data_IF_798897421371
#
_entry.id   IF_798897421371
#
_cell.length_a   1.000
_cell.length_b   1.000
_cell.length_c   1.000
_cell.angle_alpha   90.00
_cell.angle_beta   90.00
_cell.angle_gamma   90.00
#
_symmetry.space_group_name_H-M   'P 1'
#
loop_
_entity.id
_entity.type
_entity.pdbx_description
1 polymer ?
#
# COMPACT_ATOMS: atom_id res chain seq x y z
N UNK A 1 -27.13 10.15 14.13
CA UNK A 1 -26.81 9.01 14.61
C UNK A 1 -25.59 8.11 13.09
N UNK A 2 -24.30 8.24 14.09
CA UNK A 2 -23.17 7.48 13.46
C UNK A 2 -23.74 5.98 13.11
N UNK A 3 -23.07 6.22 11.51
CA UNK A 3 -23.46 4.91 11.15
C UNK A 3 -22.73 3.86 11.82
N UNK A 4 -23.26 2.04 11.59
CA UNK A 4 -22.88 1.29 12.32
C UNK A 4 -21.14 0.74 11.82
N UNK A 5 -20.89 0.89 10.27
CA UNK A 5 -20.04 1.06 9.80
C UNK A 5 -18.72 2.01 10.24
N UNK A 6 -19.19 2.96 10.74
CA UNK A 6 -18.02 4.38 11.00
C UNK A 6 -17.82 3.77 12.29
N UNK A 7 -18.61 2.86 12.72
CA UNK A 7 -18.18 2.64 14.61
C UNK A 7 -17.06 2.33 14.69
N UNK A 8 -17.46 0.70 13.92
CA UNK A 8 -16.77 -0.44 13.96
C UNK A 8 -15.22 0.06 13.28
N UNK A 9 -14.96 0.82 12.65
CA UNK A 9 -14.25 1.08 11.49
C UNK A 9 -13.17 1.97 13.18
N UNK A 10 -13.90 3.12 13.29
CA UNK A 10 -13.53 3.93 14.52
C UNK A 10 -13.15 2.96 15.85
N UNK A 11 -13.60 1.63 16.24
CA UNK A 11 -13.24 0.93 17.44
C UNK A 11 -12.32 0.01 17.19
N UNK A 12 -11.92 -0.47 15.12
CA UNK A 12 -11.29 -1.42 14.72
C UNK A 12 -9.51 -0.56 14.59
N UNK A 13 -9.71 0.15 14.23
CA UNK A 13 -8.71 1.50 13.83
C UNK A 13 -8.10 2.09 15.18
N UNK A 14 -8.71 2.30 16.13
CA UNK A 14 -8.32 2.45 17.71
C UNK A 14 -7.56 1.51 18.60
N UNK A 15 -8.25 -0.20 18.52
CA UNK A 15 -7.78 -1.22 18.91
C UNK A 15 -6.61 -1.41 18.49
N UNK A 16 -6.50 -1.83 16.78
CA UNK A 16 -4.95 -1.64 16.65
C UNK A 16 -4.03 -1.05 16.91
N UNK A 17 -4.28 0.45 16.23
CA UNK A 17 -3.32 1.45 16.95
C UNK A 17 -2.57 1.39 18.32
N UNK A 18 -3.39 1.02 19.47
CA UNK A 18 -2.99 0.71 20.87
C UNK A 18 -2.62 -0.54 21.24
N UNK A 19 -2.88 -1.51 20.89
CA UNK A 19 -2.62 -2.89 21.23
C UNK A 19 -1.85 -3.69 19.58
N UNK A 20 -1.79 -3.56 18.58
CA UNK A 20 -1.59 -4.57 17.74
C UNK A 20 -2.50 -5.53 17.45
N UNK A 21 -2.35 -5.86 15.90
CA UNK A 21 -3.48 -6.67 15.53
C UNK A 21 -3.44 -8.37 16.32
N UNK A 22 -2.43 -8.49 16.26
CA UNK A 22 -2.85 -9.87 17.15
C UNK A 22 -3.18 -9.84 18.72
N UNK A 23 -2.96 -8.87 19.32
CA UNK A 23 -3.59 -8.87 20.57
C UNK A 23 -4.77 -8.21 20.36
N UNK A 24 -5.76 -8.06 19.32
CA UNK A 24 -7.17 -7.74 19.03
C UNK A 24 -7.99 -8.89 18.63
N UNK A 25 -8.99 -9.26 19.67
CA UNK A 25 -10.30 -9.50 19.21
C UNK A 25 -11.13 -9.22 18.36
N UNK A 26 -12.32 -9.74 17.63
CA UNK A 26 -13.72 -9.39 17.09
C UNK A 26 -14.36 -8.93 18.34
N UNK A 27 -14.73 -9.42 19.11
CA UNK A 27 -15.22 -9.32 20.46
C UNK A 27 -15.10 -7.75 20.79
N UNK A 28 -13.71 -7.96 21.45
CA UNK A 28 -13.16 -6.28 21.59
C UNK A 28 -13.33 -5.19 20.69
N UNK A 29 -13.87 -5.67 19.30
CA UNK A 29 -14.22 -4.69 18.35
C UNK A 29 -15.64 -4.32 18.41
N UNK A 30 -16.08 -5.56 18.59
CA UNK A 30 -17.78 -5.41 19.02
C UNK A 30 -18.30 -4.21 20.12
N UNK A 31 -17.54 -4.76 21.01
CA UNK A 31 -17.94 -4.34 22.10
C UNK A 31 -17.97 -2.73 22.04
N UNK A 32 -16.30 -2.36 22.36
CA UNK A 32 -15.95 -0.80 21.68
C UNK A 32 -17.32 0.00 20.68
N UNK A 33 -17.10 -0.50 19.55
CA UNK A 33 -18.23 -0.47 18.49
C UNK A 33 -19.65 -0.12 19.19
N UNK A 34 -20.37 -0.76 19.77
CA UNK A 34 -21.67 -0.53 20.84
C UNK A 34 -22.39 -1.47 19.15
N UNK A 35 -22.19 -2.71 19.31
CA UNK A 35 -22.50 -3.66 18.21
C UNK A 35 -22.55 -5.20 18.53
N UNK A 36 -23.61 -5.68 17.70
CA UNK A 36 -23.65 -7.31 18.25
C UNK A 36 -22.73 -7.92 17.40
N UNK A 37 -21.89 -9.09 17.92
CA UNK A 37 -20.50 -9.68 16.93
C UNK A 37 -21.83 -10.20 15.84
N UNK A 38 -22.72 -10.42 15.13
CA UNK A 38 -23.07 -10.81 14.46
C UNK A 38 -23.65 -9.82 13.43
N UNK A 39 -23.24 -8.06 13.74
CA UNK A 39 -23.76 -6.89 12.86
C UNK A 39 -22.12 -6.72 12.71
N UNK A 40 -21.24 -6.83 13.18
CA UNK A 40 -19.70 -6.67 12.85
C UNK A 40 -19.21 -7.80 11.85
N UNK A 41 -19.62 -8.77 11.94
CA UNK A 41 -19.67 -9.85 10.86
C UNK A 41 -20.43 -9.83 9.24
N UNK A 42 -21.43 -8.76 9.01
CA UNK A 42 -22.09 -8.40 7.99
C UNK A 42 -21.36 -7.26 7.56
N UNK A 43 -20.37 -6.69 7.90
CA UNK A 43 -19.08 -5.50 7.66
C UNK A 43 -17.81 -6.42 6.97
N UNK A 44 -17.38 -7.32 7.84
CA UNK A 44 -16.18 -7.82 7.66
C UNK A 44 -16.07 -8.98 8.38
N UNK A 45 -16.16 -10.00 7.07
CA UNK A 45 -15.89 -11.08 7.77
C UNK A 45 -14.79 -12.19 8.05
N UNK A 46 -13.58 -11.30 8.36
CA UNK A 46 -12.80 -11.58 9.31
C UNK A 46 -12.05 -10.81 10.19
N UNK A 47 -11.32 -10.86 11.03
CA UNK A 47 -10.69 -9.96 12.00
C UNK A 47 -9.21 -9.63 11.14
N UNK A 48 -8.92 -10.32 9.75
CA UNK A 48 -8.00 -9.97 8.90
C UNK A 48 -8.45 -8.83 8.11
N UNK A 49 -9.98 -9.13 7.61
CA UNK A 49 -10.79 -8.25 6.77
C UNK A 49 -11.53 -6.70 7.60
N UNK A 50 -11.05 -7.13 9.00
CA UNK A 50 -11.05 -5.84 9.54
C UNK A 50 -9.91 -4.65 9.33
N UNK A 51 -8.87 -5.62 9.69
CA UNK A 51 -7.46 -5.05 9.26
C UNK A 51 -7.30 -4.23 7.80
N UNK A 52 -8.12 -5.33 7.28
CA UNK A 52 -8.02 -4.20 5.65
C UNK A 52 -8.39 -3.37 5.56
N UNK A 53 -9.70 -3.22 6.09
CA UNK A 53 -10.59 -2.14 6.31
C UNK A 53 -9.71 -0.50 6.58
N UNK A 54 -9.15 -1.02 7.41
CA UNK A 54 -8.67 0.49 8.18
C UNK A 54 -7.37 0.56 7.74
N UNK A 55 -6.50 -0.19 7.26
CA UNK A 55 -5.16 0.41 6.74
C UNK A 55 -5.38 0.52 4.70
N UNK A 56 -6.66 -0.03 4.24
CA UNK A 56 -6.69 0.76 2.99
C UNK A 56 -7.36 2.01 2.99
N UNK A 57 -7.63 2.49 4.20
CA UNK A 57 -7.67 4.16 4.14
C UNK A 57 -6.35 4.82 4.68
N UNK A 58 -5.25 3.87 5.61
CA UNK A 58 -4.52 4.81 5.55
C UNK A 58 -3.68 4.54 4.21
N UNK A 59 -3.73 3.52 3.47
CA UNK A 59 -2.77 3.41 2.28
C UNK A 59 -3.59 4.85 0.91
N UNK A 60 -4.70 4.23 0.96
CA UNK A 60 -5.16 5.88 0.54
C UNK A 60 -4.57 6.98 0.44
N UNK A 61 -4.79 7.39 1.75
CA UNK A 61 -4.14 8.58 2.22
C UNK A 61 -2.39 8.86 2.23
N UNK A 62 -2.03 7.59 2.28
CA UNK A 62 -0.42 7.88 1.31
C UNK A 62 -0.26 7.52 0.18
N UNK A 63 -0.96 7.61 -0.59
CA UNK A 63 -1.59 7.32 -1.95
C UNK A 63 -1.56 8.96 -2.35
N UNK A 64 -2.32 9.45 -2.01
CA UNK A 64 -3.04 10.65 -2.04
C UNK A 64 -1.66 11.88 -1.86
N UNK A 65 -1.26 11.43 -0.72
CA UNK A 65 0.35 12.30 -0.40
C UNK A 65 0.99 12.38 -0.68
N UNK A 66 1.35 10.92 -1.49
CA UNK A 66 2.68 10.72 -2.73
C UNK A 66 2.41 11.50 -4.13
N UNK A 67 1.18 11.69 -4.73
CA UNK A 67 0.75 11.59 -5.94
C UNK A 67 0.96 13.05 -5.75
N UNK A 68 0.69 13.74 -4.66
CA UNK A 68 0.84 15.18 -4.26
C UNK A 68 2.67 16.01 -4.35
N UNK A 69 3.19 15.24 -3.84
CA UNK A 69 4.41 15.27 -3.46
C UNK A 69 5.14 14.80 -4.68
N UNK A 70 4.98 14.20 -5.34
CA UNK A 70 5.79 13.67 -6.58
C UNK A 70 5.62 14.90 -7.69
N UNK A 71 4.21 15.20 -7.83
CA UNK A 71 4.34 16.80 -8.66
C UNK A 71 5.40 17.61 -9.11
N UNK A 72 5.87 18.06 -7.68
CA UNK A 72 6.99 18.88 -7.52
C UNK A 72 8.62 18.94 -8.41
N UNK A 73 8.54 17.00 -7.84
CA UNK A 73 9.61 16.21 -8.44
C UNK A 73 10.20 16.46 -10.05
N UNK A 74 10.75 16.89 -10.45
CA UNK A 74 11.51 17.26 -11.54
C UNK A 74 11.87 15.72 -12.39
N UNK A 75 12.99 15.04 -11.47
CA UNK A 75 13.70 13.87 -11.02
C UNK A 75 12.35 12.66 -11.11
N UNK A 76 12.50 11.65 -12.32
CA UNK A 76 11.86 10.67 -12.50
C UNK A 76 12.24 9.48 -11.11
N UNK A 77 13.34 9.78 -10.53
CA UNK A 77 13.96 8.64 -9.08
C UNK A 77 13.13 9.07 -7.83
N UNK A 78 13.10 10.95 -8.01
CA UNK A 78 12.64 11.55 -7.30
C UNK A 78 11.54 11.76 -6.92
N UNK A 79 11.08 11.41 -8.20
CA UNK A 79 9.11 11.73 -8.19
C UNK A 79 8.39 10.62 -7.84
N UNK A 80 9.50 8.96 -7.92
CA UNK A 80 8.99 7.66 -7.19
C UNK A 80 8.92 7.90 -5.93
N UNK A 81 10.26 8.13 -5.52
CA UNK A 81 10.59 8.00 -4.29
C UNK A 81 9.67 9.05 -3.44
N UNK A 82 9.09 10.14 -3.90
CA UNK A 82 8.24 10.92 -3.23
C UNK A 82 6.79 10.10 -3.18
N UNK A 83 6.55 9.16 -4.38
CA UNK A 83 5.12 8.64 -4.28
C UNK A 83 5.12 7.45 -3.28
N UNK A 84 6.17 6.98 -2.71
CA UNK A 84 6.40 5.85 -1.86
C UNK A 84 7.07 6.01 -0.15
N UNK A 85 7.68 7.14 -0.13
CA UNK A 85 7.75 8.13 1.35
C UNK A 85 6.27 7.77 2.61
N UNK A 86 5.59 8.32 2.19
CA UNK A 86 4.48 8.46 3.03
C UNK A 86 3.76 7.09 3.05
N UNK A 87 3.73 6.07 2.26
CA UNK A 87 3.30 4.38 2.27
C UNK A 87 4.68 4.13 2.98
N UNK A 88 5.86 4.12 3.11
CA UNK A 88 7.28 4.10 4.20
C UNK A 88 6.76 4.42 5.53
N UNK A 89 6.59 5.78 5.70
CA UNK A 89 6.01 6.59 7.12
C UNK A 89 5.03 5.94 7.60
N UNK A 90 4.02 5.71 6.77
CA UNK A 90 2.62 5.21 7.53
C UNK A 90 2.59 3.55 8.30
N UNK A 91 3.45 2.54 7.51
CA UNK A 91 3.92 1.25 7.66
C UNK A 91 5.02 1.53 8.99
N UNK A 92 5.74 2.63 9.12
CA UNK A 92 7.14 2.29 10.15
C UNK A 92 5.99 3.22 11.98
N UNK A 93 5.02 3.44 11.74
CA UNK A 93 3.95 3.94 12.62
C UNK A 93 3.51 1.94 13.55
N UNK A 94 3.13 1.44 13.15
CA UNK A 94 3.23 0.04 13.82
C UNK A 94 3.43 -1.03 12.68
N UNK A 95 5.17 -1.64 13.25
CA UNK A 95 5.13 -2.90 11.58
C UNK A 95 4.77 -3.96 12.14
N UNK A 96 4.26 -4.16 12.64
CA UNK A 96 3.19 -5.52 13.38
C UNK A 96 2.31 -5.48 12.73
N UNK A 97 0.76 -5.03 12.25
CA UNK A 97 -0.01 -4.44 12.25
C UNK A 97 0.26 -4.38 10.24
N UNK A 98 1.37 -3.64 10.29
CA UNK A 98 1.88 -3.21 8.64
C UNK A 98 2.31 -5.32 7.86
N UNK A 99 2.56 -5.63 8.51
CA UNK A 99 3.08 -7.24 8.16
C UNK A 99 2.26 -8.34 8.10
N UNK A 100 0.88 -7.92 9.09
CA UNK A 100 -0.04 -8.37 9.15
C UNK A 100 -1.01 -7.89 7.92
N UNK A 101 -1.56 -6.56 7.57
CA UNK A 101 -1.59 -6.42 6.37
C UNK A 101 -1.42 -6.56 5.46
N UNK A 102 -0.29 -6.83 4.99
CA UNK A 102 0.52 -7.25 3.97
C UNK A 102 -0.03 -8.78 3.45
N UNK A 103 0.49 -9.82 4.61
CA UNK A 103 -0.22 -10.89 4.69
C UNK A 103 -1.84 -11.09 4.26
N UNK A 104 -2.26 -10.00 4.99
CA UNK A 104 -3.82 -10.05 4.61
C UNK A 104 -4.65 -10.18 3.12
N UNK A 105 -3.71 -9.02 2.89
CA UNK A 105 -3.74 -8.24 1.12
C UNK A 105 -2.93 -9.43 -0.01
N UNK A 106 -2.50 -10.11 0.32
CA UNK A 106 -1.37 -11.00 -0.96
C UNK A 106 -2.07 -12.22 -0.57
N UNK A 107 -2.39 -13.37 0.73
CA UNK A 107 -3.28 -14.47 0.93
C UNK A 107 -4.30 -14.43 1.53
N UNK A 108 -5.43 -13.61 1.58
CA UNK A 108 -6.01 -13.88 2.19
C UNK A 108 -7.39 -14.29 1.40
N UNK A 109 -8.55 -14.47 1.73
CA UNK A 109 -9.11 -14.95 0.83
C UNK A 109 -10.27 -14.53 0.04
N UNK A 110 -10.02 -14.95 -1.36
CA UNK A 110 -10.13 -13.93 -2.48
C UNK A 110 -11.02 -13.06 -2.92
N UNK A 111 -12.51 -13.53 -2.37
CA UNK A 111 -13.85 -13.31 -1.85
C UNK A 111 -13.94 -12.35 -1.14
N UNK A 112 -13.20 -11.61 -0.19
CA UNK A 112 -13.28 -10.69 1.05
C UNK A 112 -12.79 -9.09 -0.09
N UNK A 113 -14.50 -8.23 0.29
CA UNK A 113 -14.34 -6.77 -0.54
C UNK A 113 -13.36 -6.27 -0.42
N UNK A 114 -12.19 -5.86 0.97
CA UNK A 114 -11.46 -5.01 1.55
C UNK A 114 -9.95 -5.40 1.38
N UNK A 115 -9.93 -6.92 0.57
CA UNK A 115 -8.49 -7.61 0.07
C UNK A 115 -8.67 -6.88 -1.01
N UNK A 116 -10.14 -7.38 -2.10
CA UNK A 116 -10.07 -6.46 -3.55
C UNK A 116 -10.03 -4.59 -3.72
N UNK A 117 -10.45 -3.94 -2.61
CA UNK A 117 -9.98 -2.54 -2.22
C UNK A 117 -8.18 -2.51 -2.63
N UNK A 118 -8.01 -3.16 -1.48
CA UNK A 118 -6.42 -2.77 -1.18
C UNK A 118 -5.43 -3.21 -2.33
N UNK A 119 -6.09 -4.44 -3.20
CA UNK A 119 -5.49 -4.77 -4.67
C UNK A 119 -5.44 -3.55 -5.76
N UNK A 120 -6.99 -3.09 -5.35
CA UNK A 120 -6.57 -1.44 -6.21
C UNK A 120 -6.34 -0.58 -6.40
N UNK A 121 -5.70 -0.32 -4.64
CA UNK A 121 -4.82 0.59 -4.20
C UNK A 121 -3.56 0.24 -5.01
N UNK A 122 -3.33 -0.96 -4.55
CA UNK A 122 -1.54 -1.18 -5.31
C UNK A 122 -1.60 -1.13 -6.69
N UNK A 123 -2.67 -1.44 -7.69
CA UNK A 123 -2.98 -1.16 -9.11
C UNK A 123 -2.50 0.37 -9.08
N UNK A 124 -3.65 1.46 -8.44
CA UNK A 124 -3.45 2.67 -8.33
C UNK A 124 -2.17 3.24 -8.69
N UNK A 125 -1.34 2.55 -7.09
CA UNK A 125 0.31 3.33 -7.18
C UNK A 125 0.95 2.55 -8.50
N UNK A 126 0.59 1.79 -8.90
CA UNK A 126 1.80 1.07 -10.15
C UNK A 126 0.97 2.03 -11.71
N UNK A 127 -0.13 2.12 -11.86
CA UNK A 127 -0.77 3.15 -12.23
C UNK A 127 0.43 4.48 -12.45
N UNK A 128 0.09 5.03 -10.74
CA UNK A 128 0.76 7.01 -10.58
C UNK A 128 2.31 6.40 -10.66
N UNK A 129 3.10 5.05 -10.90
CA UNK A 129 4.44 5.23 -11.61
C UNK A 129 4.41 5.32 -13.01
N UNK A 130 3.51 4.55 -13.37
CA UNK A 130 3.80 4.42 -15.28
C UNK A 130 3.53 5.92 -15.65
N UNK A 131 2.15 6.68 -15.43
CA UNK A 131 1.99 8.09 -16.12
C UNK A 131 2.97 8.69 -15.58
N UNK A 132 3.70 8.62 -13.90
CA UNK A 132 4.72 9.64 -14.05
C UNK A 132 6.01 9.28 -14.93
N UNK A 133 6.47 8.45 -15.52
CA UNK A 133 7.33 7.38 -16.31
C UNK A 133 7.03 8.02 -17.52
N UNK A 134 5.88 8.26 -17.88
CA UNK A 134 5.28 8.40 -19.71
C UNK A 134 5.21 9.55 -19.25
N UNK A 135 5.21 10.71 -18.57
CA UNK A 135 4.79 11.94 -18.41
C UNK A 135 5.68 12.68 -19.56
N UNK A 136 5.56 13.81 -20.37
CA UNK A 136 6.44 14.38 -21.69
C UNK A 136 6.66 13.10 -22.53
N UNK A 137 6.83 12.25 -22.67
CA UNK A 137 6.87 11.58 -24.06
C UNK A 137 6.18 11.27 -24.80
N UNK A 138 6.70 12.22 -26.12
CA UNK A 138 5.80 12.47 -27.19
C UNK A 138 6.11 11.27 -27.90
N UNK A 139 4.83 10.23 -28.36
CA UNK A 139 4.55 9.02 -29.05
C UNK A 139 3.29 9.21 -30.19
N UNK A 140 3.36 7.90 -30.62
CA UNK A 140 2.07 7.97 -31.58
C UNK A 140 1.45 6.90 -30.58
N UNK A 141 -0.14 7.12 -31.17
CA UNK A 141 -0.91 6.59 -29.80
C UNK A 141 -0.90 4.51 -29.89
N UNK A 142 -0.21 4.07 -30.72
CA UNK A 142 0.83 2.62 -30.48
C UNK A 142 1.44 2.19 -29.76
N UNK A 143 2.38 3.39 -29.85
CA UNK A 143 4.21 3.33 -29.19
C UNK A 143 3.73 3.83 -27.66
N UNK A 144 2.68 4.78 -27.76
CA UNK A 144 1.97 5.65 -26.27
C UNK A 144 1.89 4.17 -25.46
N UNK A 145 0.98 3.12 -26.36
CA UNK A 145 0.36 2.13 -25.43
C UNK A 145 1.46 0.81 -24.97
N UNK A 146 2.49 0.70 -25.61
CA UNK A 146 3.62 0.13 -25.29
C UNK A 146 4.47 0.37 -24.42
N UNK A 147 4.52 1.96 -24.57
CA UNK A 147 5.16 2.72 -23.66
C UNK A 147 4.96 2.48 -22.23
N UNK A 148 3.54 2.76 -21.96
CA UNK A 148 2.72 2.97 -20.92
C UNK A 148 2.70 1.32 -20.32
N UNK A 149 2.78 0.28 -20.78
CA UNK A 149 2.45 -1.16 -20.57
C UNK A 149 4.26 -1.53 -20.01
N UNK A 150 4.98 -1.13 -20.66
CA UNK A 150 6.54 -0.95 -20.06
C UNK A 150 6.44 -0.43 -18.85
N UNK A 151 5.83 1.09 -18.55
CA UNK A 151 6.21 1.97 -17.53
C UNK A 151 4.97 1.01 -16.16
N UNK A 152 4.19 0.18 -16.61
CA UNK A 152 3.60 -0.43 -15.59
C UNK A 152 4.18 -1.40 -14.75
N UNK A 153 4.79 -2.38 -15.52
CA UNK A 153 5.57 -3.05 -15.46
C UNK A 153 6.94 -2.76 -14.49
N UNK A 154 7.51 -1.51 -14.98
CA UNK A 154 8.16 -0.64 -13.81
C UNK A 154 7.93 -0.36 -12.41
N UNK A 155 6.25 0.30 -12.42
CA UNK A 155 5.27 0.34 -10.86
C UNK A 155 5.32 -0.83 -10.76
N UNK A 156 4.66 -2.15 -11.17
CA UNK A 156 4.90 -3.37 -10.38
C UNK A 156 6.23 -3.90 -10.33
N UNK A 157 7.78 -3.94 -10.17
CA UNK A 157 8.66 -3.91 -9.56
C UNK A 157 9.06 -2.81 -8.60
N UNK A 158 8.45 -1.49 -8.81
CA UNK A 158 8.50 -0.68 -7.20
C UNK A 158 7.67 -1.20 -6.34
N UNK A 159 6.53 -1.91 -6.58
CA UNK A 159 5.81 -1.71 -5.23
C UNK A 159 6.39 -3.48 -4.82
N UNK A 160 6.56 -4.50 -5.90
CA UNK A 160 7.72 -5.81 -5.36
C UNK A 160 9.02 -5.61 -3.79
N UNK A 161 9.59 -4.80 -4.80
CA UNK A 161 10.41 -4.48 -3.88
C UNK A 161 10.13 -3.34 -2.66
N UNK A 162 9.11 -2.75 -2.65
CA UNK A 162 8.50 -1.98 -1.75
C UNK A 162 8.37 -2.90 -0.26
N UNK A 163 7.05 -3.79 -0.72
CA UNK A 163 6.51 -4.62 -0.42
C UNK A 163 7.64 -5.76 0.70
N UNK A 164 9.08 -6.18 0.13
CA UNK A 164 10.23 -6.80 0.62
C UNK A 164 11.04 -5.87 1.62
N UNK A 165 11.20 -5.03 0.97
CA UNK A 165 11.19 -3.65 2.24
C UNK A 165 10.65 -3.50 3.50
N UNK A 166 9.41 -3.78 3.79
CA UNK A 166 8.35 -3.55 4.71
C UNK A 166 8.20 -4.94 5.34
N UNK A 167 8.66 -6.06 4.95
CA UNK A 167 8.49 -7.22 5.17
C UNK A 167 9.79 -7.55 6.29
N UNK A 168 10.96 -6.76 6.06
CA UNK A 168 12.32 -7.15 6.55
C UNK A 168 12.47 -7.48 8.06
N UNK A 169 11.67 -5.89 8.97
CA UNK A 169 11.63 -6.44 10.34
C UNK A 169 10.92 -7.84 10.55
N UNK A 170 9.88 -8.39 10.03
CA UNK A 170 9.74 -9.75 10.12
C UNK A 170 10.57 -10.95 9.59
N UNK A 171 11.22 -10.77 8.53
CA UNK A 171 12.02 -11.85 7.74
C UNK A 171 13.09 -11.95 8.59
N UNK A 172 13.95 -10.64 9.15
CA UNK A 172 15.28 -10.65 9.10
C UNK A 172 16.09 -10.62 8.09
N UNK A 173 15.48 -10.49 7.13
CA UNK A 173 16.28 -10.62 5.39
C UNK A 173 17.35 -9.04 5.58
N UNK A 174 18.63 -9.54 4.96
CA UNK A 174 19.39 -8.59 5.16
C UNK A 174 19.86 -7.50 6.17
N UNK A 175 20.17 -8.30 7.40
CA UNK A 175 20.48 -7.88 8.36
C UNK A 175 21.58 -6.88 8.84
N UNK A 176 22.11 -5.84 8.92
CA UNK A 176 22.70 -4.69 8.96
C UNK A 176 22.41 -3.73 7.90
N UNK A 177 21.55 -3.83 7.04
CA UNK A 177 21.85 -3.06 5.33
C UNK A 177 20.95 -1.77 5.71
N UNK A 178 21.00 -0.56 5.24
CA UNK A 178 19.98 0.38 5.70
C UNK A 178 18.97 0.11 4.28
N UNK A 179 17.69 -0.48 4.86
CA UNK A 179 16.65 -0.61 4.49
C UNK A 179 16.03 0.48 3.28
N UNK A 180 15.91 2.01 3.73
CA UNK A 180 16.32 3.35 2.69
C UNK A 180 17.10 2.99 1.39
N UNK A 181 18.65 3.40 1.83
CA UNK A 181 19.47 2.93 1.00
C UNK A 181 19.03 1.78 -0.21
N UNK A 182 18.89 1.00 0.44
CA UNK A 182 18.30 0.16 -0.50
C UNK A 182 17.40 -0.12 -1.46
N UNK A 183 15.93 0.65 -1.09
CA UNK A 183 15.36 1.05 -1.88
C UNK A 183 15.59 1.82 -2.58
N UNK A 184 15.98 2.79 -2.19
CA UNK A 184 16.16 4.26 -3.24
C UNK A 184 17.23 3.67 -4.45
N UNK A 185 18.45 2.60 -3.80
CA UNK A 185 18.95 2.00 -4.95
C UNK A 185 18.17 1.40 -6.03
N UNK A 186 17.58 0.17 -5.52
CA UNK A 186 16.70 -1.02 -6.34
C UNK A 186 15.34 0.40 -7.31
N UNK A 187 14.90 1.60 -6.76
CA UNK A 187 13.84 2.35 -7.95
C UNK A 187 14.65 3.11 -8.52
N UNK A 188 15.74 3.57 -8.61
CA UNK A 188 16.88 3.91 -9.26
C UNK A 188 17.47 3.39 -10.54
N UNK A 189 17.40 2.14 -10.00
CA UNK A 189 18.09 0.37 -10.91
C UNK A 189 16.73 -0.05 -12.07
N UNK A 190 15.35 0.73 -11.15
CA UNK A 190 14.06 0.57 -11.82
C UNK A 190 13.69 1.72 -13.00
N UNK A 191 13.84 2.27 -12.57
CA UNK A 191 13.64 3.81 -13.65
C UNK A 191 14.98 3.90 -14.76
N UNK A 192 15.94 3.50 -14.27
CA UNK A 192 17.10 3.82 -15.52
C UNK A 192 16.78 2.42 -16.26
N UNK A 193 16.07 1.15 -15.59
CA UNK A 193 16.59 0.25 -16.95
C UNK A 193 14.80 0.64 -17.53
N UNK A 194 13.86 1.27 -17.52
CA UNK A 194 12.99 1.78 -18.07
C UNK A 194 13.51 2.73 -19.32
N UNK A 195 13.89 3.49 -19.33
CA UNK A 195 14.58 4.51 -20.01
C UNK A 195 15.20 4.10 -21.38
N UNK A 196 16.07 3.11 -20.41
CA UNK A 196 17.26 2.60 -21.10
C UNK A 196 16.36 1.21 -22.16
N UNK A 197 15.17 0.94 -21.91
CA UNK A 197 14.36 -0.07 -23.02
C UNK A 197 13.74 0.38 -24.23
N UNK A 198 13.10 1.81 -23.67
CA UNK A 198 12.50 3.10 -24.44
C UNK A 198 13.23 3.65 -25.57
N UNK A 199 14.41 4.03 -25.35
CA UNK A 199 15.34 4.32 -26.07
C UNK A 199 15.72 3.83 -27.05
#
# INVERSE_FOLDING_TARGET
MRDKQSRIFEAAAALFAERGFDSVTTQQISDRADVAAGTLFRYASSKGELLLMVYNEEFRTALELGEQESRSEADPVRAVLAMVRPILEAADRRVENTVAYQRELLFGAPTEQYRAEGLALVARLEAMIAERLTAGVTAREAEAKDLFARALLAGRSVFAVLHLILARPSTGAHPGRDATGDLHGQIAQIVAGYFASVE
#
